data_IF_565485085820
#
_entry.id   IF_565485085820
#
_cell.length_a   1.000
_cell.length_b   1.000
_cell.length_c   1.000
_cell.angle_alpha   90.00
_cell.angle_beta   90.00
_cell.angle_gamma   90.00
#
_symmetry.space_group_name_H-M   'P 1'
#
loop_
_entity.id
_entity.type
_entity.pdbx_description
1 polymer ?
#
# COMPACT_ATOMS: atom_id res chain seq x y z
N UNK A 1 -10.95 -18.07 -63.15
CA UNK A 1 -11.54 -18.65 -61.54
C UNK A 1 -11.36 -17.17 -60.68
N UNK A 2 -12.49 -16.59 -60.19
CA UNK A 2 -12.41 -15.72 -59.26
C UNK A 2 -12.14 -16.34 -57.96
N UNK A 3 -11.11 -16.09 -57.05
CA UNK A 3 -10.82 -16.87 -56.16
C UNK A 3 -11.31 -16.02 -54.87
N UNK A 4 -12.54 -16.07 -54.34
CA UNK A 4 -13.51 -15.86 -53.48
C UNK A 4 -12.62 -16.00 -52.28
N UNK A 5 -11.54 -16.88 -51.79
CA UNK A 5 -11.14 -16.95 -50.26
C UNK A 5 -10.63 -16.24 -50.19
N UNK A 6 -9.33 -15.87 -51.21
CA UNK A 6 -8.85 -14.69 -51.18
C UNK A 6 -8.97 -12.57 -50.67
N UNK A 7 -10.67 -12.72 -51.00
CA UNK A 7 -11.31 -11.48 -51.05
C UNK A 7 -11.67 -11.49 -49.23
N UNK A 8 -11.83 -12.64 -49.20
CA UNK A 8 -12.36 -12.94 -47.48
C UNK A 8 -11.14 -12.68 -46.60
N UNK A 9 -9.72 -13.03 -46.69
CA UNK A 9 -8.93 -13.41 -45.67
C UNK A 9 -7.98 -11.52 -46.17
N UNK A 10 -7.89 -11.02 -46.99
CA UNK A 10 -7.67 -9.66 -47.11
C UNK A 10 -7.40 -8.66 -46.27
N UNK A 11 -9.23 -8.34 -45.94
CA UNK A 11 -9.56 -7.73 -44.83
C UNK A 11 -8.93 -8.10 -42.99
N UNK A 12 -9.21 -9.37 -43.46
CA UNK A 12 -9.18 -9.46 -41.58
C UNK A 12 -7.24 -9.75 -41.41
N UNK A 13 -6.48 -10.12 -42.87
CA UNK A 13 -4.71 -9.89 -42.28
C UNK A 13 -4.92 -8.70 -42.56
N UNK A 14 -5.47 -7.28 -43.23
CA UNK A 14 -4.81 -5.85 -43.19
C UNK A 14 -4.89 -5.61 -41.60
N UNK A 15 -6.29 -5.65 -41.37
CA UNK A 15 -6.69 -5.63 -39.81
C UNK A 15 -5.67 -6.14 -38.71
N UNK A 16 -4.89 -7.12 -38.48
CA UNK A 16 -3.96 -7.64 -38.24
C UNK A 16 -3.04 -7.08 -37.88
N UNK A 17 -2.42 -6.95 -39.41
CA UNK A 17 -1.19 -6.14 -39.84
C UNK A 17 -1.30 -4.68 -38.91
N UNK A 18 -2.39 -4.26 -38.83
CA UNK A 18 -2.40 -2.86 -38.17
C UNK A 18 -3.00 -3.10 -36.88
N UNK A 19 -3.47 -3.72 -36.16
CA UNK A 19 -3.78 -4.24 -34.87
C UNK A 19 -2.67 -4.75 -34.34
N UNK A 20 -1.82 -5.71 -34.71
CA UNK A 20 -0.77 -6.12 -33.84
C UNK A 20 0.24 -5.03 -33.56
N UNK A 21 0.73 -3.83 -34.38
CA UNK A 21 1.80 -3.16 -33.95
C UNK A 21 1.01 -2.37 -32.55
N UNK A 22 -0.27 -2.00 -33.08
CA UNK A 22 -0.93 -1.11 -32.24
C UNK A 22 -1.04 -1.97 -30.88
N UNK A 23 -1.59 -3.14 -30.22
CA UNK A 23 -1.90 -3.93 -29.29
C UNK A 23 -0.09 -3.72 -28.60
N UNK A 24 1.02 -4.40 -29.62
CA UNK A 24 2.09 -4.32 -29.22
C UNK A 24 2.74 -2.91 -28.36
N UNK A 25 2.40 -2.16 -28.72
CA UNK A 25 2.88 -0.41 -28.39
C UNK A 25 2.10 -0.22 -27.44
N UNK A 26 0.83 -0.75 -27.23
CA UNK A 26 0.01 -0.71 -25.99
C UNK A 26 0.90 -1.76 -25.14
N UNK A 27 0.85 -3.15 -25.03
CA UNK A 27 1.65 -3.84 -23.97
C UNK A 27 3.03 -2.97 -23.81
N UNK A 28 3.65 -2.80 -24.70
CA UNK A 28 5.35 -2.11 -23.97
C UNK A 28 4.54 -0.91 -23.21
N UNK A 29 4.20 -0.10 -23.62
CA UNK A 29 3.47 0.85 -22.85
C UNK A 29 2.92 0.63 -21.23
N UNK A 30 2.55 -0.58 -21.13
CA UNK A 30 1.29 -1.10 -19.68
C UNK A 30 3.09 -1.82 -19.38
N UNK A 31 3.91 -2.38 -19.70
CA UNK A 31 4.96 -3.03 -19.22
C UNK A 31 6.31 -2.16 -18.24
N UNK A 32 6.29 -0.52 -19.69
CA UNK A 32 6.72 0.17 -18.95
C UNK A 32 6.21 1.51 -17.81
N UNK A 33 5.27 1.14 -17.61
CA UNK A 33 4.35 1.36 -16.46
C UNK A 33 4.53 0.90 -15.33
N UNK A 34 4.40 -0.42 -15.63
CA UNK A 34 4.75 -1.25 -14.44
C UNK A 34 6.04 -1.37 -13.54
N UNK A 35 6.85 -1.62 -15.11
CA UNK A 35 8.30 -1.41 -14.69
C UNK A 35 8.91 0.02 -13.66
N UNK A 36 8.12 1.27 -14.56
CA UNK A 36 8.47 2.56 -13.56
C UNK A 36 8.10 2.74 -12.01
N UNK A 37 6.32 1.99 -12.09
CA UNK A 37 6.08 1.83 -10.70
C UNK A 37 6.80 0.89 -9.92
N UNK A 38 7.38 -0.39 -10.18
CA UNK A 38 8.27 -1.26 -9.50
C UNK A 38 9.40 -0.62 -9.45
N UNK A 39 10.29 0.00 -10.05
CA UNK A 39 11.71 1.17 -9.37
C UNK A 39 10.97 2.45 -8.66
N UNK A 40 9.80 3.09 -8.41
CA UNK A 40 9.47 3.94 -7.64
C UNK A 40 9.45 3.42 -6.45
N UNK A 41 8.67 2.50 -6.24
CA UNK A 41 8.20 1.69 -5.43
C UNK A 41 9.30 0.93 -4.69
N UNK A 42 10.37 0.65 -5.38
CA UNK A 42 11.70 -0.13 -4.22
C UNK A 42 12.39 0.79 -3.65
N UNK A 43 12.52 2.41 -4.07
CA UNK A 43 13.61 3.57 -3.78
C UNK A 43 12.99 5.00 -3.03
N UNK A 44 11.83 4.64 -3.17
CA UNK A 44 11.36 5.95 -2.44
C UNK A 44 10.48 5.28 -1.06
N UNK A 45 11.25 6.20 0.31
CA UNK A 45 10.76 5.95 1.34
C UNK A 45 9.01 6.27 1.70
N UNK A 46 8.15 5.52 2.33
CA UNK A 46 6.96 6.07 2.52
C UNK A 46 6.35 7.79 2.77
N UNK A 47 8.06 8.00 3.78
CA UNK A 47 7.79 9.83 4.16
C UNK A 47 8.39 10.76 2.99
N UNK A 48 8.66 10.06 1.79
CA UNK A 48 8.32 11.32 0.72
C UNK A 48 7.48 11.57 -0.03
N UNK A 49 6.19 10.27 -0.25
CA UNK A 49 5.27 10.14 -0.98
C UNK A 49 3.79 10.86 0.58
N UNK A 50 3.76 10.39 1.56
CA UNK A 50 2.67 10.01 2.07
C UNK A 50 2.80 11.86 3.29
N UNK A 51 3.89 11.94 3.95
CA UNK A 51 4.41 13.26 4.71
C UNK A 51 3.76 14.57 4.44
N UNK A 52 3.83 14.79 2.91
CA UNK A 52 3.54 15.93 2.32
C UNK A 52 2.19 16.08 2.83
N UNK A 53 0.95 14.97 2.71
CA UNK A 53 -0.42 15.20 3.19
C UNK A 53 -0.57 14.71 4.40
N UNK A 54 -0.19 14.72 5.39
CA UNK A 54 0.00 14.11 6.48
C UNK A 54 -0.01 15.08 7.47
N UNK A 55 -0.36 15.34 8.90
CA UNK A 55 -0.56 16.23 9.60
C UNK A 55 0.41 16.34 11.00
N UNK A 56 0.81 17.07 11.13
CA UNK A 56 1.80 16.61 12.59
C UNK A 56 0.83 16.69 13.77
N UNK A 57 1.29 15.67 14.49
CA UNK A 57 0.13 15.39 16.13
C UNK A 57 1.72 14.69 17.09
N UNK A 58 1.65 15.57 18.63
CA UNK A 58 2.36 15.52 19.26
C UNK A 58 1.79 14.64 20.40
N UNK A 59 2.16 13.30 20.62
CA UNK A 59 1.54 12.90 21.70
C UNK A 59 2.66 12.54 22.72
N UNK A 60 2.26 12.87 24.46
CA UNK A 60 3.16 12.46 25.77
C UNK A 60 3.22 10.99 25.45
N UNK A 61 4.51 10.34 26.21
CA UNK A 61 4.80 9.30 26.71
C UNK A 61 3.48 9.05 27.83
N UNK A 62 2.97 7.43 27.81
CA UNK A 62 1.75 7.15 28.18
C UNK A 62 0.43 7.13 27.37
N UNK A 63 0.51 8.29 26.28
CA UNK A 63 -0.83 8.23 25.82
C UNK A 63 -1.20 7.45 24.62
N UNK A 64 -2.39 6.80 24.92
CA UNK A 64 -3.28 5.71 24.26
C UNK A 64 -3.58 6.51 22.92
N UNK A 65 -3.05 5.85 22.08
CA UNK A 65 -3.35 6.25 20.60
C UNK A 65 -4.73 6.06 20.03
N UNK A 66 -5.01 4.32 20.05
CA UNK A 66 -6.00 3.86 19.61
C UNK A 66 -6.03 2.36 20.61
N UNK A 67 -7.28 2.19 20.90
CA UNK A 67 -7.61 0.77 21.59
C UNK A 67 -8.09 -0.03 20.39
N UNK A 68 -7.78 -1.47 20.60
CA UNK A 68 -8.40 -2.70 20.38
C UNK A 68 -10.04 -2.44 19.64
N UNK A 69 -10.42 -2.94 18.90
CA UNK A 69 -11.70 -2.42 18.67
C UNK A 69 -12.54 -1.19 18.17
N UNK A 70 -11.68 -0.33 18.46
CA UNK A 70 -11.80 1.26 18.39
C UNK A 70 -12.08 1.47 16.59
N UNK A 71 -13.17 2.53 15.71
CA UNK A 71 -13.36 2.10 14.66
C UNK A 71 -11.75 2.67 14.14
N UNK A 72 -11.14 2.69 12.78
CA UNK A 72 -10.02 3.21 11.78
C UNK A 72 -10.42 3.68 10.70
N UNK A 73 -10.31 5.08 11.11
CA UNK A 73 -10.79 6.24 10.41
C UNK A 73 -9.34 6.93 10.22
N UNK A 74 -7.94 6.32 11.11
CA UNK A 74 -6.67 7.36 10.82
C UNK A 74 -5.76 6.47 10.22
N UNK A 75 -4.59 6.95 9.54
CA UNK A 75 -3.22 6.12 9.82
C UNK A 75 -2.08 6.97 10.40
N UNK A 76 -1.15 6.82 11.14
CA UNK A 76 -0.26 7.34 11.21
C UNK A 76 1.26 7.03 10.81
N UNK A 77 1.96 8.05 10.53
CA UNK A 77 3.72 7.75 10.36
C UNK A 77 4.26 7.68 11.58
N UNK A 78 5.39 7.30 12.43
CA UNK A 78 5.93 7.91 12.79
C UNK A 78 7.24 8.30 12.61
N UNK A 79 7.04 9.89 13.06
CA UNK A 79 8.37 10.79 12.60
C UNK A 79 9.43 10.61 13.90
N UNK A 80 9.26 10.57 15.04
CA UNK A 80 10.12 10.39 16.19
C UNK A 80 9.50 9.39 17.50
N UNK A 81 10.10 9.05 18.38
CA UNK A 81 9.51 8.21 19.47
C UNK A 81 9.70 6.82 19.50
N UNK A 82 8.88 6.30 20.09
CA UNK A 82 8.38 4.52 19.96
C UNK A 82 7.58 4.61 20.15
N UNK A 83 6.48 3.44 19.92
CA UNK A 83 5.20 2.93 20.50
C UNK A 83 5.25 1.90 20.82
N UNK A 84 4.49 1.43 21.96
CA UNK A 84 4.29 -0.05 21.92
C UNK A 84 3.14 -0.74 21.82
N UNK A 85 2.75 -1.93 21.59
CA UNK A 85 1.91 -2.84 20.96
C UNK A 85 1.11 -3.77 22.24
N UNK A 86 0.55 -3.35 22.81
CA UNK A 86 -0.25 -4.10 23.85
C UNK A 86 -0.84 -5.85 23.67
N UNK A 87 -0.51 -6.54 24.08
CA UNK A 87 -0.53 -7.98 23.69
C UNK A 87 0.26 -8.35 23.00
N UNK A 88 1.30 -7.65 22.42
CA UNK A 88 2.34 -8.46 21.75
C UNK A 88 3.86 -7.32 22.45
N UNK A 89 4.51 -8.30 22.61
CA UNK A 89 5.60 -7.86 23.39
C UNK A 89 6.26 -7.08 21.88
N UNK A 90 6.05 -6.23 21.40
CA UNK A 90 6.59 -5.56 20.18
C UNK A 90 6.64 -3.87 20.49
N UNK A 91 7.62 -3.26 19.90
CA UNK A 91 7.74 -1.87 20.21
C UNK A 91 7.87 -1.60 18.12
N UNK A 92 7.57 -0.21 18.01
CA UNK A 92 7.38 0.22 16.36
C UNK A 92 8.04 1.41 16.58
N UNK A 93 9.19 1.70 16.36
CA UNK A 93 9.80 3.25 15.74
C UNK A 93 9.61 3.89 15.00
N UNK A 94 10.79 4.82 14.70
CA UNK A 94 10.24 5.83 13.40
C UNK A 94 10.12 5.22 12.02
N UNK A 95 9.78 5.93 10.85
CA UNK A 95 9.75 5.95 9.60
C UNK A 95 9.24 4.26 9.56
N UNK A 96 8.24 3.96 10.61
CA UNK A 96 6.80 3.03 10.34
C UNK A 96 5.52 4.25 10.60
N UNK A 97 4.90 2.80 9.36
CA UNK A 97 3.56 3.53 9.10
C UNK A 97 2.41 2.54 10.13
N UNK A 98 1.25 2.78 10.56
CA UNK A 98 0.80 1.96 11.48
C UNK A 98 -0.60 2.22 11.72
N UNK A 99 -1.53 1.62 11.41
CA UNK A 99 -3.27 1.70 11.72
C UNK A 99 -3.50 1.50 10.31
N UNK A 100 -3.22 0.85 9.41
CA UNK A 100 -3.17 0.70 7.78
C UNK A 100 -4.14 -0.40 7.65
N UNK A 101 -3.45 -1.75 8.61
CA UNK A 101 -4.42 -2.67 7.99
C UNK A 101 -6.01 -2.42 8.65
N UNK A 102 -5.97 -2.04 9.82
CA UNK A 102 -7.24 -1.93 10.44
C UNK A 102 -8.13 -1.01 9.49
N UNK A 103 -7.81 0.22 8.37
CA UNK A 103 -8.27 0.80 7.79
C UNK A 103 -8.61 -0.05 6.69
N UNK A 104 -7.75 -0.68 5.92
CA UNK A 104 -8.39 -1.79 4.36
C UNK A 104 -8.96 -3.13 4.98
N UNK A 105 -9.66 -3.22 6.39
CA UNK A 105 -10.23 -4.90 7.05
C UNK A 105 -11.50 -4.21 6.42
N UNK A 106 -12.48 -5.41 6.46
CA UNK A 106 -13.79 -4.70 5.77
C UNK A 106 -14.51 -4.19 7.18
N UNK A 107 -14.29 -4.73 8.14
CA UNK A 107 -14.72 -4.80 9.81
C UNK A 107 -14.28 -3.05 10.55
N UNK A 108 -13.43 -2.38 9.55
CA UNK A 108 -12.55 -1.18 10.14
C UNK A 108 -12.37 -1.55 11.46
N UNK A 109 -11.88 -2.06 12.05
CA UNK A 109 -12.01 -2.25 13.53
C UNK A 109 -10.34 -2.38 14.10
N UNK A 110 -9.62 -1.46 14.78
CA UNK A 110 -8.25 -1.85 15.43
C UNK A 110 -8.13 -2.93 15.77
N UNK A 111 -7.32 -3.60 15.43
CA UNK A 111 -6.55 -5.05 15.95
C UNK A 111 -5.85 -5.31 16.90
N UNK A 112 -5.17 -4.40 17.62
CA UNK A 112 -4.36 -4.03 18.95
C UNK A 112 -4.56 -2.70 19.39
N UNK A 113 -4.73 -2.95 21.04
CA UNK A 113 -4.24 -1.05 21.25
C UNK A 113 -2.82 -0.88 21.38
N UNK A 114 -2.72 0.39 20.73
CA UNK A 114 -1.39 1.07 20.47
C UNK A 114 -0.88 2.24 21.55
N UNK A 115 0.07 2.02 22.27
CA UNK A 115 0.46 3.59 22.98
C UNK A 115 1.75 3.73 22.77
N UNK A 116 1.76 4.86 23.27
CA UNK A 116 3.11 6.37 23.27
C UNK A 116 3.91 5.73 24.07
N UNK A 117 5.32 4.77 24.31
CA UNK A 117 6.18 4.67 25.07
C UNK A 117 6.88 5.84 25.19
N UNK A 118 7.16 6.44 24.35
CA UNK A 118 8.03 7.67 24.78
C UNK A 118 7.08 9.06 24.31
N UNK A 119 7.70 10.20 24.49
CA UNK A 119 6.83 11.15 23.62
C UNK A 119 7.40 11.21 22.34
N UNK A 120 6.48 10.90 21.39
CA UNK A 120 6.38 10.87 19.95
C UNK A 120 5.61 12.13 18.96
N UNK A 121 6.16 12.38 17.84
CA UNK A 121 5.89 12.60 16.45
C UNK A 121 5.11 12.23 16.09
N UNK A 122 4.05 11.98 16.00
CA UNK A 122 3.00 10.90 14.97
C UNK A 122 2.72 12.12 13.62
N UNK A 123 2.83 11.88 12.46
CA UNK A 123 1.70 12.34 11.23
C UNK A 123 0.63 11.29 11.12
N UNK A 124 -0.18 12.30 10.86
CA UNK A 124 -1.73 11.75 10.83
C UNK A 124 -2.29 12.08 9.42
N UNK A 125 -3.26 10.87 8.79
CA UNK A 125 -4.10 11.06 7.62
C UNK A 125 -5.24 10.35 7.96
N UNK A 126 -6.26 11.00 7.84
CA UNK A 126 -7.70 10.32 7.81
C UNK A 126 -8.01 9.25 6.60
N UNK A 127 -9.02 8.44 6.62
CA UNK A 127 -9.38 7.29 5.62
C UNK A 127 -9.78 8.21 4.35
N UNK A 128 -10.71 9.55 5.07
CA UNK A 128 -11.31 10.34 3.39
C UNK A 128 -10.01 11.08 2.77
N UNK A 129 -9.00 11.22 3.30
CA UNK A 129 -7.43 11.85 3.11
C UNK A 129 -6.91 11.08 2.16
N UNK A 130 -6.58 9.85 2.33
CA UNK A 130 -6.13 8.53 1.75
C UNK A 130 -7.20 8.16 0.38
N UNK A 131 -8.17 8.12 0.42
CA UNK A 131 -9.30 7.76 -0.54
C UNK A 131 -9.10 8.93 -1.25
N UNK A 132 -9.20 10.29 -1.69
CA UNK A 132 -8.34 11.37 -1.90
C UNK A 132 -7.23 11.12 -2.72
N UNK A 133 -6.11 10.90 -2.69
CA UNK A 133 -5.04 10.65 -2.53
C UNK A 133 -4.86 9.40 -3.47
N UNK A 134 -5.62 8.46 -3.22
CA UNK A 134 -6.21 7.52 -4.15
C UNK A 134 -6.14 7.81 -5.51
N UNK A 135 -7.52 8.29 -5.35
CA UNK A 135 -8.56 8.96 -6.70
C UNK A 135 -7.24 9.64 -7.67
N UNK A 136 -6.53 10.69 -7.19
CA UNK A 136 -5.80 11.49 -8.04
C UNK A 136 -4.54 10.52 -7.93
N UNK A 137 -4.28 10.06 -7.21
CA UNK A 137 -2.63 9.21 -7.78
C UNK A 137 -2.94 7.70 -7.73
N UNK A 138 -3.52 7.04 -8.03
CA UNK A 138 -3.57 5.29 -8.93
C UNK A 138 -2.16 4.58 -8.11
N UNK A 139 -1.00 5.38 -8.05
CA UNK A 139 -0.13 4.66 -7.89
C UNK A 139 0.53 4.42 -6.43
N UNK A 140 -0.23 5.28 -5.61
CA UNK A 140 -0.51 4.92 -3.93
C UNK A 140 -1.28 3.88 -3.68
N UNK A 141 -2.45 3.62 -4.42
CA UNK A 141 -3.22 2.15 -3.80
C UNK A 141 -2.09 1.07 -4.02
N UNK A 142 -1.68 1.09 -5.24
CA UNK A 142 -0.78 -0.16 -5.43
C UNK A 142 0.79 -0.33 -4.29
N UNK A 143 0.66 0.56 -3.77
CA UNK A 143 1.77 1.07 -2.88
C UNK A 143 1.24 0.44 -1.58
N UNK A 144 0.00 1.18 -0.84
CA UNK A 144 -0.43 0.74 0.15
C UNK A 144 -0.89 -1.03 -0.40
N UNK A 145 -1.44 -1.51 -1.25
CA UNK A 145 -1.28 -3.12 -1.25
C UNK A 145 -0.23 -3.54 -1.22
N UNK A 146 0.76 -3.31 -1.38
CA UNK A 146 2.29 -4.21 -1.35
C UNK A 146 2.79 -3.77 0.17
N UNK A 147 2.29 -2.77 0.59
CA UNK A 147 2.73 -2.73 2.02
C UNK A 147 2.20 -3.76 2.77
N UNK A 148 0.49 -3.90 3.02
CA UNK A 148 -0.28 -4.57 3.73
C UNK A 148 0.20 -5.89 3.77
N UNK A 149 0.16 -6.46 1.92
CA UNK A 149 0.84 -7.76 1.46
C UNK A 149 2.42 -7.84 2.31
N UNK A 150 3.14 -6.94 2.52
CA UNK A 150 4.69 -7.32 2.57
C UNK A 150 4.25 -7.46 4.55
N UNK A 151 3.85 -6.88 5.21
CA UNK A 151 3.18 -6.96 6.49
C UNK A 151 2.74 -8.28 6.70
N UNK A 152 1.67 -8.68 6.22
CA UNK A 152 1.23 -9.96 6.41
C UNK A 152 1.88 -11.22 6.09
N UNK A 153 2.63 -11.15 5.02
CA UNK A 153 3.83 -12.16 4.97
C UNK A 153 4.95 -12.34 5.68
N UNK A 154 5.14 -10.86 6.68
CA UNK A 154 6.05 -10.93 7.48
C UNK A 154 5.55 -11.33 8.83
N UNK A 155 4.41 -11.21 9.45
CA UNK A 155 3.69 -12.17 10.16
C UNK A 155 3.42 -13.34 10.36
N UNK A 156 2.76 -14.22 8.81
CA UNK A 156 3.45 -15.19 8.64
C UNK A 156 4.37 -16.13 9.07
N UNK A 157 5.55 -15.44 8.52
CA UNK A 157 6.87 -15.77 8.48
C UNK A 157 7.31 -15.83 10.26
N UNK A 158 7.00 -15.31 10.77
CA UNK A 158 6.60 -15.12 12.53
C UNK A 158 6.23 -16.10 13.01
N UNK A 159 5.03 -15.85 12.53
CA UNK A 159 4.11 -17.40 13.29
C UNK A 159 5.34 -18.31 12.86
N UNK A 160 5.16 -18.74 11.95
CA UNK A 160 5.94 -20.13 11.57
C UNK A 160 7.06 -20.66 12.28
N UNK A 161 7.79 -19.25 12.19
CA UNK A 161 9.34 -19.42 13.37
C UNK A 161 9.06 -19.96 14.87
N UNK A 162 8.13 -18.94 15.26
CA UNK A 162 7.36 -19.31 16.55
C UNK A 162 7.28 -20.51 16.49
N UNK A 163 6.05 -21.44 16.15
CA UNK A 163 6.01 -22.45 15.61
C UNK A 163 7.18 -23.44 15.56
N UNK A 164 8.29 -23.30 14.96
CA UNK A 164 9.51 -24.38 14.55
C UNK A 164 9.99 -24.46 16.02
N UNK A 165 10.02 -23.23 16.63
CA UNK A 165 10.79 -23.31 18.13
C UNK A 165 10.50 -23.48 19.13
N UNK A 166 8.91 -24.01 19.25
CA UNK A 166 7.92 -24.91 20.43
C UNK A 166 8.27 -26.46 20.31
#
# INVERSE_FOLDING_TARGET
HFDWAKLIVLPEFLLNVILLPLNAKRLIEILRLTKEIEKVTEKSPVSEWLLPHMHLHKHHAGHVLFREGDEADEIYYVGSGTLRLEGLDATIGPDSLIGEIALFSPDKKRTLTVVCETDCDLYMMTDEQIYQLYYQNPKLGFYFMRLVVARLLADVQRHKAAAQAA
#
